data_IF_252855860105
#
_entry.id   IF_252855860105
#
_cell.length_a   1.000
_cell.length_b   1.000
_cell.length_c   1.000
_cell.angle_alpha   90.00
_cell.angle_beta   90.00
_cell.angle_gamma   90.00
#
_symmetry.space_group_name_H-M   'P 1'
#
loop_
_entity.id
_entity.type
_entity.pdbx_description
1 polymer ?
#
# COMPACT_ATOMS: atom_id res chain seq x y z
N UNK A 1 5.59 6.71 -27.11
CA UNK A 1 6.94 6.91 -26.06
C UNK A 1 5.59 6.70 -24.81
N UNK A 2 4.66 6.95 -24.07
CA UNK A 2 3.94 6.55 -23.35
C UNK A 2 3.67 5.08 -23.19
N UNK A 3 3.94 4.42 -24.01
CA UNK A 3 3.78 2.74 -23.53
C UNK A 3 5.08 2.45 -23.56
N UNK A 4 5.79 2.95 -24.25
CA UNK A 4 7.40 2.11 -23.67
C UNK A 4 7.73 2.53 -22.62
N UNK A 5 7.82 3.67 -22.31
CA UNK A 5 7.98 3.87 -20.83
C UNK A 5 7.05 2.70 -19.67
N UNK A 6 6.13 2.49 -19.80
CA UNK A 6 5.35 1.71 -19.13
C UNK A 6 5.74 0.07 -18.81
N UNK A 7 6.26 -0.24 -20.60
CA UNK A 7 7.09 -1.55 -20.55
C UNK A 7 8.30 -1.07 -20.02
N UNK A 8 9.01 -0.04 -20.09
CA UNK A 8 10.75 0.28 -19.20
C UNK A 8 10.49 0.04 -17.70
N UNK A 9 9.46 0.61 -17.20
CA UNK A 9 9.13 0.74 -15.80
C UNK A 9 8.75 -0.83 -15.33
N UNK A 10 8.14 -1.55 -16.07
CA UNK A 10 8.17 -2.87 -15.90
C UNK A 10 9.00 -4.10 -15.66
N UNK A 11 10.20 -3.76 -16.79
CA UNK A 11 11.64 -4.15 -16.57
C UNK A 11 12.01 -3.48 -15.58
N UNK A 12 12.12 -2.68 -14.56
CA UNK A 12 12.76 -1.52 -13.71
C UNK A 12 14.45 -1.05 -14.14
N UNK A 13 13.70 -0.64 -15.78
CA UNK A 13 14.82 0.33 -16.28
C UNK A 13 13.55 1.43 -16.33
N UNK A 14 14.24 2.50 -15.08
CA UNK A 14 14.01 3.63 -14.71
C UNK A 14 14.49 4.18 -15.30
N UNK A 15 15.85 4.66 -15.60
CA UNK A 15 16.67 5.59 -16.41
C UNK A 15 16.44 5.89 -17.63
N UNK A 16 15.97 4.91 -18.70
CA UNK A 16 15.34 4.78 -20.12
C UNK A 16 13.66 5.21 -19.76
N UNK A 17 12.79 4.46 -19.21
CA UNK A 17 11.70 5.40 -18.38
C UNK A 17 11.35 6.89 -18.61
N UNK A 18 12.36 7.58 -17.65
CA UNK A 18 12.47 8.97 -17.66
C UNK A 18 12.76 9.56 -18.96
N UNK A 19 13.92 9.35 -19.64
CA UNK A 19 14.60 9.53 -20.64
C UNK A 19 13.35 10.10 -21.91
N UNK A 20 12.72 8.63 -22.11
CA UNK A 20 11.19 8.47 -22.51
C UNK A 20 10.40 9.81 -22.60
N UNK A 21 10.09 9.55 -21.40
CA UNK A 21 9.09 10.66 -20.43
C UNK A 21 9.31 11.89 -21.09
N UNK A 22 10.35 12.40 -20.79
CA UNK A 22 10.91 13.92 -21.10
C UNK A 22 10.96 14.02 -22.52
N UNK A 23 10.97 12.97 -23.04
CA UNK A 23 10.80 13.37 -24.61
C UNK A 23 9.22 13.72 -25.27
N UNK A 24 8.23 13.10 -24.14
CA UNK A 24 7.01 13.71 -24.29
C UNK A 24 6.32 14.94 -24.26
N UNK A 25 5.86 15.47 -25.67
CA UNK A 25 5.67 17.03 -25.56
C UNK A 25 4.38 16.73 -24.19
N UNK A 26 4.73 18.41 -23.64
CA UNK A 26 4.03 19.16 -23.01
C UNK A 26 2.18 18.50 -23.17
N UNK A 27 2.19 18.69 -23.88
CA UNK A 27 0.08 18.68 -24.57
C UNK A 27 0.22 17.89 -24.41
N UNK A 28 0.98 16.91 -24.04
CA UNK A 28 0.31 15.33 -23.84
C UNK A 28 -0.32 14.87 -22.36
N UNK A 29 -1.26 15.42 -21.99
CA UNK A 29 -1.86 15.61 -20.65
C UNK A 29 -2.99 14.39 -20.68
N UNK A 30 -1.70 13.33 -20.02
CA UNK A 30 -3.20 12.17 -19.86
C UNK A 30 -2.83 11.36 -18.36
N UNK A 31 -4.35 10.47 -18.06
CA UNK A 31 -3.80 9.81 -16.60
C UNK A 31 -2.74 9.07 -16.61
N UNK A 32 -1.97 8.25 -18.02
CA UNK A 32 -1.27 7.12 -17.89
C UNK A 32 0.37 7.84 -17.88
N UNK A 33 0.19 8.73 -19.00
CA UNK A 33 1.85 9.77 -18.65
C UNK A 33 1.80 10.37 -17.20
N UNK A 34 1.11 11.48 -16.59
CA UNK A 34 1.28 11.41 -14.87
C UNK A 34 1.58 10.37 -14.10
N UNK A 35 0.96 9.23 -14.47
CA UNK A 35 0.80 7.89 -13.28
C UNK A 35 2.17 7.77 -13.42
N UNK A 36 3.04 7.70 -14.59
CA UNK A 36 4.44 7.00 -15.07
C UNK A 36 5.40 7.85 -14.33
N UNK A 37 5.25 9.66 -14.64
CA UNK A 37 5.97 10.23 -14.41
C UNK A 37 5.96 10.20 -12.65
N UNK A 38 5.14 10.02 -11.93
CA UNK A 38 5.01 10.31 -10.86
C UNK A 38 5.81 8.72 -9.89
N UNK A 39 5.96 7.76 -10.58
CA UNK A 39 6.42 7.01 -10.41
C UNK A 39 7.74 6.20 -10.68
N UNK A 40 8.50 7.14 -11.32
CA UNK A 40 10.04 7.37 -11.81
C UNK A 40 10.18 8.29 -11.14
N UNK A 41 9.49 9.69 -10.32
CA UNK A 41 9.74 10.22 -9.30
C UNK A 41 10.39 9.68 -8.23
N UNK A 42 9.11 8.66 -7.91
CA UNK A 42 9.22 7.85 -6.66
C UNK A 42 10.51 7.22 -6.58
N UNK A 43 11.07 6.38 -7.85
CA UNK A 43 12.08 5.86 -8.16
C UNK A 43 13.35 6.30 -7.65
N UNK A 44 13.43 8.13 -8.17
CA UNK A 44 14.31 9.04 -7.72
C UNK A 44 14.66 9.60 -6.59
N UNK A 45 13.40 9.23 -5.73
CA UNK A 45 13.58 10.11 -4.38
C UNK A 45 13.25 11.20 -4.75
N UNK A 46 12.21 12.09 -5.94
CA UNK A 46 11.92 13.23 -5.82
C UNK A 46 10.92 13.58 -5.57
N UNK A 47 10.31 13.43 -4.18
CA UNK A 47 9.01 13.64 -3.84
C UNK A 47 7.93 14.74 -3.76
N UNK A 48 8.51 15.75 -4.07
CA UNK A 48 7.90 17.16 -4.63
C UNK A 48 6.91 17.01 -5.67
N UNK A 49 8.04 16.28 -6.56
CA UNK A 49 7.41 16.08 -8.00
C UNK A 49 6.45 14.63 -8.57
N UNK A 50 7.03 13.65 -7.03
CA UNK A 50 5.89 12.82 -7.17
C UNK A 50 4.71 12.84 -6.90
N UNK A 51 4.31 13.88 -5.97
CA UNK A 51 3.42 14.31 -5.31
C UNK A 51 2.75 15.04 -6.31
N UNK A 52 3.05 16.37 -7.07
CA UNK A 52 2.67 17.02 -7.95
C UNK A 52 2.13 15.87 -9.17
N UNK A 53 2.85 15.03 -9.72
CA UNK A 53 2.32 14.06 -10.48
C UNK A 53 1.08 13.47 -10.26
N UNK A 54 1.48 12.91 -8.89
CA UNK A 54 0.31 11.70 -8.58
C UNK A 54 -0.77 12.74 -8.58
N UNK A 55 -1.12 14.15 -7.84
CA UNK A 55 -2.56 15.07 -7.85
C UNK A 55 -2.54 15.06 -8.97
N UNK A 56 -2.17 15.54 -10.49
CA UNK A 56 -2.64 15.43 -11.38
C UNK A 56 -3.31 14.32 -12.50
N UNK A 57 -2.53 13.09 -12.03
CA UNK A 57 -3.10 12.03 -12.44
C UNK A 57 -4.29 11.50 -11.70
N UNK A 58 -4.55 12.03 -10.35
CA UNK A 58 -5.80 11.56 -9.62
C UNK A 58 -6.83 12.51 -10.08
N UNK A 59 -6.74 13.86 -10.33
CA UNK A 59 -7.60 14.98 -11.56
C UNK A 59 -7.44 14.40 -12.93
N UNK A 60 -7.29 13.71 -13.83
CA UNK A 60 -7.20 12.95 -14.96
C UNK A 60 -7.98 11.57 -15.12
N UNK A 61 -8.66 11.21 -13.98
CA UNK A 61 -9.21 9.88 -13.70
C UNK A 61 -10.90 9.96 -13.32
N UNK A 62 -11.73 9.31 -13.69
CA UNK A 62 -12.76 9.18 -12.73
C UNK A 62 -12.69 7.61 -12.16
N UNK A 63 -11.87 6.98 -12.28
CA UNK A 63 -11.72 5.77 -11.45
C UNK A 63 -9.94 6.06 -10.50
N UNK A 64 -10.20 6.71 -9.46
CA UNK A 64 -8.67 6.92 -8.66
C UNK A 64 -8.43 6.40 -7.70
N UNK A 65 -9.32 4.88 -7.65
CA UNK A 65 -8.64 4.84 -6.64
C UNK A 65 -7.28 3.66 -6.45
N UNK A 66 -6.94 3.33 -7.72
CA UNK A 66 -5.62 2.34 -8.00
C UNK A 66 -4.02 3.86 -7.55
N UNK A 67 -4.62 5.14 -8.39
CA UNK A 67 -3.31 6.10 -8.11
C UNK A 67 -3.61 6.45 -6.89
N UNK A 68 -4.34 6.57 -6.21
CA UNK A 68 -4.86 6.65 -4.60
C UNK A 68 -3.28 6.11 -4.13
N UNK A 69 -4.28 4.90 -3.81
CA UNK A 69 -3.61 3.68 -3.64
C UNK A 69 -1.88 3.63 -3.88
N UNK A 70 -1.25 4.07 -4.70
CA UNK A 70 -0.20 4.45 -5.79
C UNK A 70 0.77 5.03 -4.89
N UNK A 71 -0.06 6.63 -4.48
CA UNK A 71 0.22 7.99 -3.97
C UNK A 71 0.71 7.59 -2.42
N UNK A 72 -0.54 6.68 -1.75
CA UNK A 72 -0.67 6.73 -0.64
C UNK A 72 0.67 5.77 0.30
N UNK A 73 1.24 4.74 -1.16
CA UNK A 73 2.29 3.95 -0.97
C UNK A 73 3.61 4.63 -0.59
N UNK A 74 3.63 5.67 -1.85
CA UNK A 74 4.75 6.46 -2.02
C UNK A 74 4.65 6.99 -0.94
N UNK A 75 3.53 7.74 -0.12
CA UNK A 75 3.86 8.29 1.27
C UNK A 75 4.08 7.08 2.16
N UNK A 76 3.60 6.23 2.31
CA UNK A 76 4.48 5.09 3.64
C UNK A 76 5.67 4.65 3.14
N UNK A 77 6.21 4.59 2.37
CA UNK A 77 7.35 4.55 2.43
C UNK A 77 8.61 5.02 1.99
N UNK A 78 8.31 6.81 2.10
CA UNK A 78 9.33 7.65 2.76
C UNK A 78 8.90 7.79 4.31
N UNK A 79 7.54 7.34 4.70
CA UNK A 79 7.89 7.29 6.46
C UNK A 79 6.48 8.70 6.39
N UNK A 80 5.72 8.96 5.89
CA UNK A 80 4.37 10.17 6.18
C UNK A 80 3.41 8.94 6.24
N UNK A 81 3.30 8.42 7.42
CA UNK A 81 2.45 7.04 7.73
C UNK A 81 0.95 8.20 7.79
N UNK A 82 0.86 9.35 8.30
CA UNK A 82 -0.76 9.96 8.44
C UNK A 82 -0.81 10.39 6.84
N UNK A 83 0.01 11.43 6.05
CA UNK A 83 -0.03 11.16 4.69
C UNK A 83 -1.03 10.56 3.85
N UNK A 84 -0.18 8.43 4.39
CA UNK A 84 -0.44 7.54 3.32
C UNK A 84 -1.97 7.06 3.67
N UNK A 85 -1.91 6.96 5.38
CA UNK A 85 -3.76 7.12 6.17
C UNK A 85 -4.87 7.43 4.91
N UNK A 86 -4.68 8.90 4.87
CA UNK A 86 -5.23 9.73 3.88
C UNK A 86 -5.84 9.53 2.92
N UNK A 87 -4.41 8.85 2.02
CA UNK A 87 -4.75 8.72 0.64
C UNK A 87 -5.40 6.51 0.54
N UNK A 88 -4.41 5.84 1.24
CA UNK A 88 -5.83 5.12 1.27
C UNK A 88 -7.16 4.78 1.52
N UNK A 89 -7.33 6.09 2.51
CA UNK A 89 -9.15 5.96 2.99
C UNK A 89 -9.29 6.29 1.57
N UNK A 90 -8.93 7.47 1.16
CA UNK A 90 -9.70 8.14 0.01
C UNK A 90 -9.35 7.39 -1.83
N UNK A 91 -8.73 5.89 -1.40
CA UNK A 91 -8.83 4.98 -2.23
C UNK A 91 -10.12 4.32 -2.16
N UNK A 92 -10.43 3.65 -1.21
CA UNK A 92 -11.45 2.92 0.09
C UNK A 92 -12.87 3.21 -0.84
N UNK A 93 -12.69 4.86 -0.30
CA UNK A 93 -13.72 5.47 -0.88
C UNK A 93 -14.09 5.68 -2.43
N UNK A 94 -13.57 5.30 -3.12
CA UNK A 94 -13.43 5.52 -4.48
C UNK A 94 -14.08 3.96 -4.82
N UNK A 95 -12.88 3.05 -4.82
CA UNK A 95 -13.70 1.59 -4.68
C UNK A 95 -13.60 0.21 -3.74
N UNK A 96 -14.01 0.33 -2.87
CA UNK A 96 -14.11 -0.98 -1.69
C UNK A 96 -13.57 -2.23 -1.50
N UNK A 97 -13.82 -2.55 -2.68
CA UNK A 97 -12.68 -3.80 -3.25
C UNK A 97 -11.68 -3.99 -3.44
N UNK A 98 -11.23 -2.69 -3.38
CA UNK A 98 -9.56 -2.93 -3.66
C UNK A 98 -8.71 -2.92 -2.03
N UNK A 99 -8.70 -4.54 -2.26
CA UNK A 99 -8.15 -5.37 -0.84
C UNK A 99 -6.45 -4.75 -1.08
N UNK A 100 -5.61 -4.29 -1.63
CA UNK A 100 -4.44 -3.25 -1.25
C UNK A 100 -4.46 -2.17 -0.66
N UNK A 101 -5.40 -1.50 -1.18
CA UNK A 101 -5.92 -0.36 -0.25
C UNK A 101 -6.08 -0.63 1.28
N UNK A 102 -6.83 -1.55 1.48
CA UNK A 102 -7.15 -1.85 2.53
C UNK A 102 -6.05 -2.43 3.89
N UNK A 103 -4.82 -3.72 2.89
CA UNK A 103 -3.76 -3.71 3.44
C UNK A 103 -2.96 -2.86 3.74
N UNK A 104 -2.48 -1.73 3.00
CA UNK A 104 -1.69 -0.99 2.91
C UNK A 104 -2.24 0.36 4.07
N UNK A 105 -3.34 0.43 4.01
CA UNK A 105 -4.20 1.46 5.31
C UNK A 105 -3.62 0.72 6.53
N UNK A 106 -3.62 -1.29 7.10
CA UNK A 106 -3.52 -1.19 8.03
C UNK A 106 -1.97 -1.23 8.32
N UNK A 107 -1.23 -1.54 7.33
CA UNK A 107 0.51 -1.03 7.47
C UNK A 107 1.17 0.24 8.00
N UNK A 108 0.25 1.10 7.57
CA UNK A 108 0.16 2.65 7.80
C UNK A 108 0.06 2.67 9.18
N UNK A 109 -1.35 2.00 9.56
CA UNK A 109 -1.39 2.33 10.96
C UNK A 109 -0.46 1.71 11.70
N UNK A 110 -0.43 0.39 11.53
CA UNK A 110 0.74 -0.20 12.11
C UNK A 110 1.86 -0.03 12.77
N UNK A 111 2.54 0.39 11.52
CA UNK A 111 3.54 1.67 11.55
C UNK A 111 3.79 2.65 12.50
N UNK A 112 2.69 3.38 12.89
CA UNK A 112 2.80 4.22 14.10
C UNK A 112 1.99 3.77 15.31
N UNK A 113 2.02 2.41 15.51
CA UNK A 113 1.61 1.81 16.88
C UNK A 113 0.30 1.48 16.90
N UNK A 114 -0.81 2.25 15.73
CA UNK A 114 -2.13 1.92 16.17
C UNK A 114 -2.42 0.99 15.37
N UNK A 115 -2.97 -0.62 16.45
CA UNK A 115 -3.42 -1.63 16.14
C UNK A 115 -4.81 -2.15 15.90
N UNK A 116 -5.74 -1.05 15.94
CA UNK A 116 -6.88 -1.40 15.90
C UNK A 116 -7.31 -1.45 14.40
N UNK A 117 -7.70 -2.24 13.90
CA UNK A 117 -8.26 -2.28 12.61
C UNK A 117 -9.38 -0.87 12.24
N UNK A 118 -9.11 -0.36 10.93
CA UNK A 118 -10.05 0.55 10.49
C UNK A 118 -11.22 0.00 10.30
N UNK A 119 -12.12 1.43 10.71
CA UNK A 119 -13.89 1.19 11.11
C UNK A 119 -13.95 1.15 8.73
N UNK A 120 -13.54 -0.06 7.95
CA UNK A 120 -13.66 0.31 6.88
C UNK A 120 -14.52 -1.03 6.17
N UNK A 121 -15.63 -0.50 4.71
CA UNK A 121 -16.19 -2.34 4.17
C UNK A 121 -15.06 -3.33 4.30
N UNK A 122 -15.32 -4.58 4.88
CA UNK A 122 -14.68 -5.46 5.11
C UNK A 122 -15.02 -6.72 4.90
N UNK A 123 -14.96 -7.93 4.52
CA UNK A 123 -15.68 -9.05 4.25
C UNK A 123 -15.13 -10.11 5.99
N UNK A 124 -15.34 -11.03 6.32
CA UNK A 124 -15.37 -12.07 6.99
C UNK A 124 -13.29 -12.48 6.83
N UNK A 125 -13.71 -12.73 5.73
CA UNK A 125 -11.68 -13.67 5.08
C UNK A 125 -11.02 -12.03 5.27
N UNK A 126 -11.67 -10.96 4.75
CA UNK A 126 -10.55 -9.59 4.53
C UNK A 126 -10.36 -9.23 6.05
N UNK A 127 -11.53 -9.44 7.07
CA UNK A 127 -11.02 -8.52 8.47
C UNK A 127 -9.69 -10.26 8.77
N UNK A 128 -9.95 -11.16 8.86
CA UNK A 128 -8.84 -11.93 9.09
C UNK A 128 -7.27 -11.84 8.99
N UNK A 129 -7.52 -11.12 7.44
CA UNK A 129 -6.70 -11.17 6.55
C UNK A 129 -5.66 -9.75 7.20
N UNK A 130 -6.11 -9.38 7.35
CA UNK A 130 -5.91 -7.71 8.06
C UNK A 130 -5.72 -7.42 9.53
N UNK A 131 -6.31 -8.78 10.21
CA UNK A 131 -5.72 -8.69 11.62
C UNK A 131 -4.48 -9.26 11.43
N UNK A 132 -4.75 -10.32 9.87
CA UNK A 132 -3.05 -10.65 10.26
C UNK A 132 -1.83 -10.06 10.19
N UNK A 133 -1.79 -9.22 9.18
CA UNK A 133 -0.89 -7.95 8.30
C UNK A 133 -0.63 -7.24 9.51
N UNK A 134 -1.83 -7.05 10.36
CA UNK A 134 -1.53 -6.23 11.72
C UNK A 134 -0.91 -6.81 13.08
N UNK A 135 -1.07 -8.01 12.83
CA UNK A 135 -0.18 -8.71 14.03
C UNK A 135 1.53 -8.80 13.54
N UNK A 136 1.26 -8.98 12.01
CA UNK A 136 3.29 -9.25 11.79
C UNK A 136 3.19 -7.74 11.86
N UNK A 137 2.53 -6.81 12.03
CA UNK A 137 3.54 -5.27 11.81
C UNK A 137 3.38 -4.75 13.52
N UNK A 138 2.82 -5.09 14.21
CA UNK A 138 2.92 -5.66 15.65
C UNK A 138 4.29 -5.98 16.17
N UNK A 139 4.71 -7.48 15.84
CA UNK A 139 5.64 -8.23 15.90
C UNK A 139 7.04 -7.72 15.27
N UNK A 140 7.10 -7.40 14.34
CA UNK A 140 8.41 -6.72 13.40
C UNK A 140 8.61 -5.46 14.82
N UNK A 141 7.35 -4.81 15.16
CA UNK A 141 7.94 -3.43 15.96
C UNK A 141 7.98 -4.18 17.89
N UNK A 142 8.58 -5.17 17.72
CA UNK A 142 8.45 -5.75 19.33
C UNK A 142 7.33 -5.83 20.23
N UNK A 143 5.96 -5.64 19.70
CA UNK A 143 5.07 -5.63 20.98
C UNK A 143 4.48 -6.99 20.51
N UNK A 144 4.70 -7.72 21.15
CA UNK A 144 4.78 -9.39 21.11
C UNK A 144 3.50 -9.94 21.43
N UNK A 145 3.19 -9.38 22.51
CA UNK A 145 1.89 -9.93 23.32
C UNK A 145 0.76 -9.08 22.40
N UNK A 146 0.72 -7.99 21.67
CA UNK A 146 0.03 -7.56 20.90
C UNK A 146 -0.29 -8.25 19.90
N UNK A 147 0.89 -8.81 19.00
CA UNK A 147 0.96 -9.34 17.87
C UNK A 147 0.42 -10.75 17.86
N UNK A 148 0.83 -11.19 19.02
CA UNK A 148 -0.05 -12.49 19.60
C UNK A 148 -1.94 -12.77 19.92
N UNK A 149 -1.73 -11.88 19.93
CA UNK A 149 -3.56 -11.38 20.36
C UNK A 149 -4.13 -11.07 18.74
N UNK A 150 -3.38 -10.88 18.02
CA UNK A 150 -4.17 -10.29 16.49
C UNK A 150 -4.39 -11.32 15.86
N UNK A 151 -2.91 -12.58 15.79
CA UNK A 151 -2.66 -13.53 15.31
C UNK A 151 -3.84 -14.57 15.82
N UNK A 152 -4.16 -14.74 17.05
CA UNK A 152 -5.38 -15.58 17.54
C UNK A 152 -6.66 -15.16 16.96
N UNK A 153 -6.75 -13.56 17.19
CA UNK A 153 -8.26 -12.84 16.35
C UNK A 153 -8.43 -13.46 14.74
N UNK A 154 -7.21 -13.46 14.63
CA UNK A 154 -7.29 -13.94 12.68
C UNK A 154 -7.96 -15.45 12.74
N UNK A 155 -7.00 -15.81 13.59
CA UNK A 155 -7.44 -17.44 13.46
C UNK A 155 -8.83 -17.76 13.50
N UNK A 156 -9.45 -17.34 14.73
CA UNK A 156 -10.94 -17.68 15.18
C UNK A 156 -11.33 -16.35 14.29
N UNK A 157 -11.52 -15.53 12.90
CA UNK A 157 -11.75 -14.49 12.46
C UNK A 157 -12.21 -15.51 11.08
N UNK A 158 -11.53 -16.31 11.00
CA UNK A 158 -10.92 -16.33 9.61
C UNK A 158 -12.52 -17.95 9.38
N UNK A 159 -13.15 -17.99 8.53
CA UNK A 159 -14.21 -19.25 8.11
C UNK A 159 -13.70 -20.26 8.36
N UNK A 160 -12.15 -20.59 7.38
CA UNK A 160 -11.88 -21.93 7.82
C UNK A 160 -10.27 -21.88 8.43
N UNK A 161 -9.74 -22.92 8.10
CA UNK A 161 -8.34 -23.29 8.55
C UNK A 161 -7.21 -21.68 7.87
N UNK A 162 -6.66 -21.23 8.90
CA UNK A 162 -5.92 -19.80 8.18
C UNK A 162 -4.32 -20.57 8.20
N UNK A 163 -3.81 -20.97 7.66
CA UNK A 163 -2.60 -21.82 7.91
C UNK A 163 -1.82 -20.68 7.84
N UNK A 164 -1.52 -19.34 7.19
CA UNK A 164 -0.41 -18.20 7.71
C UNK A 164 -0.71 -18.03 8.51
N UNK A 165 -1.30 -17.47 9.04
CA UNK A 165 -1.18 -16.93 10.85
C UNK A 165 -1.09 -17.98 11.87
N UNK A 166 -1.61 -19.55 11.65
CA UNK A 166 -0.82 -20.28 12.50
C UNK A 166 0.08 -20.79 12.82
N UNK A 167 1.03 -20.79 11.49
CA UNK A 167 2.23 -20.53 11.52
C UNK A 167 2.92 -19.65 11.59
N UNK A 168 2.12 -18.06 12.06
CA UNK A 168 3.13 -17.13 12.53
C UNK A 168 3.11 -16.91 13.76
N UNK A 169 1.91 -17.76 14.56
CA UNK A 169 2.06 -17.90 15.71
C UNK A 169 2.44 -18.74 16.74
N UNK A 170 2.32 -20.08 15.92
CA UNK A 170 3.93 -21.01 16.20
C UNK A 170 5.37 -20.25 16.22
N UNK A 171 5.48 -19.45 15.28
CA UNK A 171 6.92 -19.13 15.18
C UNK A 171 7.13 -18.18 16.31
N UNK A 172 6.06 -17.46 16.29
CA UNK A 172 5.97 -16.61 17.80
C UNK A 172 6.31 -17.10 19.09
N UNK A 173 5.40 -18.35 19.29
CA UNK A 173 5.76 -19.20 20.39
C UNK A 173 7.01 -19.71 20.90
N UNK A 174 7.48 -20.39 19.74
CA UNK A 174 8.95 -20.71 20.08
C UNK A 174 9.89 -20.05 20.08
N UNK A 175 9.81 -18.84 19.41
CA UNK A 175 11.17 -18.15 19.98
C UNK A 175 11.04 -17.05 21.21
N UNK A 176 9.94 -17.40 21.98
CA UNK A 176 9.43 -17.09 23.27
C UNK A 176 9.94 -17.96 24.04
N UNK A 177 10.21 -19.69 23.92
CA UNK A 177 10.49 -20.32 24.71
C UNK A 177 11.63 -20.49 24.48
N UNK A 178 12.44 -19.99 23.61
CA UNK A 178 14.25 -19.79 24.11
C UNK A 178 14.65 -18.81 24.81
#
# INVERSE_FOLDING_TARGET
>A
QVDLADALIRTNDWERAEAVLDGVPPTHETYKRYRLEAMVADSNEEWDNADSFYETAVGLTTRPAGVLNNWGFSKLTRGDYAGAERLFLDAIRHDDSLFTAKNNLVLARGAQRNYDLPVIPMTQIERAQLLHTMALTAIKQNDLTIGRGLLQEAIDTHPQHFEAAVRSLRALEDNVSN
#
